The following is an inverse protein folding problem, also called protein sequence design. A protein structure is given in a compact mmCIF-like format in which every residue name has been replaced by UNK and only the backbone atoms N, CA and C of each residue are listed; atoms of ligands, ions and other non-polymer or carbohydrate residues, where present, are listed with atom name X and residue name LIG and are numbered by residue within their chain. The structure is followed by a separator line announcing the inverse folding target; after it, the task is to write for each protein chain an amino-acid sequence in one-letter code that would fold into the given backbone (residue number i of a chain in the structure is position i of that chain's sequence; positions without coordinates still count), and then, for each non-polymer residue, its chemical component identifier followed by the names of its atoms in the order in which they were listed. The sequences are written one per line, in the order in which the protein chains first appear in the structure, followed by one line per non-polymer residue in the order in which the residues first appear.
data_IF_037461454020
#
_entry.id   IF_037461454020
#
_cell.length_a   1.000
_cell.length_b   1.000
_cell.length_c   1.000
_cell.angle_alpha   90.00
_cell.angle_beta   90.00
_cell.angle_gamma   90.00
#
_symmetry.space_group_name_H-M   'P 1'
#
loop_
_entity.id
_entity.type
_entity.pdbx_description
1 polymer ?
#
# COMPACT_ATOMS: atom_id res chain seq x y z
N UNK A 1 4.03 29.61 15.78
CA UNK A 1 4.61 29.02 14.72
C UNK A 1 4.24 27.60 14.72
N UNK A 2 3.40 27.03 13.87
CA UNK A 2 3.38 25.42 13.54
C UNK A 2 4.18 24.77 13.34
N UNK A 3 4.37 23.33 13.77
CA UNK A 3 5.29 22.78 13.46
C UNK A 3 4.75 21.33 12.83
N UNK A 4 5.50 21.14 11.09
CA UNK A 4 5.09 20.24 10.34
C UNK A 4 6.18 19.39 10.93
N UNK A 5 5.31 17.87 10.72
CA UNK A 5 6.19 16.47 10.99
C UNK A 5 6.46 15.97 9.69
N UNK A 6 7.73 15.78 8.94
CA UNK A 6 8.24 15.18 8.05
C UNK A 6 8.87 13.94 7.70
N UNK A 7 8.11 12.59 7.26
CA UNK A 7 8.98 11.78 7.05
C UNK A 7 10.37 11.90 6.56
N UNK A 8 11.46 11.13 7.36
CA UNK A 8 12.85 10.82 6.87
C UNK A 8 13.38 9.36 7.54
N UNK A 9 13.56 8.86 6.08
CA UNK A 9 13.96 7.69 6.02
C UNK A 9 13.24 6.61 7.39
N UNK A 10 13.31 6.17 8.43
CA UNK A 10 13.05 5.36 9.37
C UNK A 10 12.15 6.32 10.51
N UNK A 11 12.15 7.61 10.30
CA UNK A 11 11.78 8.40 11.63
C UNK A 11 11.05 9.77 10.99
N UNK A 12 10.54 10.52 11.94
CA UNK A 12 10.13 11.88 11.42
C UNK A 12 11.39 13.66 11.58
N UNK A 13 10.78 14.36 11.37
CA UNK A 13 11.90 15.33 11.08
C UNK A 13 10.94 16.74 11.60
N UNK A 14 10.68 17.32 12.93
CA UNK A 14 10.02 18.52 13.09
C UNK A 14 10.49 20.14 12.55
N UNK A 15 9.76 20.34 11.53
CA UNK A 15 10.16 21.77 11.30
C UNK A 15 9.36 22.83 11.52
N UNK A 16 9.96 23.88 12.06
CA UNK A 16 9.10 25.36 12.59
C UNK A 16 9.26 25.94 11.48
N UNK A 17 7.98 26.67 10.89
CA UNK A 17 7.68 27.57 10.07
C UNK A 17 6.74 28.43 10.51
N UNK A 18 7.60 29.88 10.34
CA UNK A 18 7.14 31.71 10.87
C UNK A 18 5.26 30.99 9.60
N UNK A 19 4.05 31.52 10.18
CA UNK A 19 2.91 31.51 9.65
C UNK A 19 2.85 32.24 8.74
N UNK A 20 2.97 33.54 8.32
CA UNK A 20 3.55 33.91 7.04
C UNK A 20 3.72 33.46 6.11
N UNK A 21 4.79 32.40 5.99
CA UNK A 21 5.29 31.83 5.19
C UNK A 21 4.55 30.45 4.98
N UNK A 22 3.74 30.10 5.75
CA UNK A 22 2.91 28.40 5.83
C UNK A 22 1.39 29.18 4.80
N UNK A 23 1.63 28.22 3.73
CA UNK A 23 0.24 28.03 2.89
C UNK A 23 -0.83 27.26 3.52
N UNK A 24 -0.11 26.16 3.35
CA UNK A 24 -1.02 24.78 3.37
C UNK A 24 -0.06 23.53 3.76
N UNK A 25 -0.83 23.00 4.50
CA UNK A 25 -0.12 21.16 4.50
C UNK A 25 -1.07 20.51 3.59
N UNK A 26 -0.55 19.56 2.76
CA UNK A 26 -1.24 19.08 2.02
C UNK A 26 -0.94 16.98 2.19
N UNK A 27 -2.12 16.47 2.68
CA UNK A 27 -2.15 15.26 3.18
C UNK A 27 -2.64 14.05 2.20
N UNK A 28 -2.21 12.76 2.08
CA UNK A 28 -3.49 12.21 1.28
C UNK A 28 -4.74 11.78 2.42
N UNK A 29 -5.14 11.57 1.59
CA UNK A 29 -7.10 11.05 1.78
C UNK A 29 -6.25 9.70 2.15
N UNK A 30 -5.91 9.59 3.63
CA UNK A 30 -5.29 8.45 3.91
C UNK A 30 -7.10 7.38 4.11
N UNK A 31 -6.94 5.90 3.53
CA UNK A 31 -8.28 5.31 3.51
C UNK A 31 -8.30 4.38 4.76
N UNK A 32 -8.88 4.09 5.97
CA UNK A 32 -8.33 3.64 6.85
C UNK A 32 -8.22 1.92 6.52
N UNK A 33 -7.06 1.08 6.69
CA UNK A 33 -7.09 -0.45 6.61
C UNK A 33 -8.22 -0.85 6.45
N UNK A 34 -8.77 -2.45 6.11
CA UNK A 34 -9.36 -3.10 6.00
C UNK A 34 -9.39 -3.91 7.55
N UNK A 35 -9.79 -4.62 7.90
CA UNK A 35 -9.98 -5.36 9.20
C UNK A 35 -8.88 -6.87 9.18
N UNK A 36 -8.97 -7.41 8.01
CA UNK A 36 -8.62 -8.94 7.76
C UNK A 36 -8.05 -9.01 6.00
N UNK A 37 -6.79 -8.32 5.95
CA UNK A 37 -6.48 -7.99 4.89
C UNK A 37 -6.47 -9.06 3.89
N UNK A 38 -6.22 -10.45 4.94
CA UNK A 38 -6.30 -11.76 3.49
C UNK A 38 -7.72 -11.95 2.95
N UNK A 39 -8.67 -11.97 3.98
CA UNK A 39 -10.09 -11.64 3.32
C UNK A 39 -10.41 -10.82 2.46
N UNK A 40 -10.09 -9.77 2.47
CA UNK A 40 -10.30 -8.65 0.78
C UNK A 40 -8.99 -9.69 0.01
N UNK A 41 -8.39 -9.96 0.14
CA UNK A 41 -7.43 -10.41 -1.13
C UNK A 41 -8.12 -11.52 -1.94
N UNK A 42 -9.17 -12.52 -1.19
CA UNK A 42 -9.51 -13.66 -1.42
C UNK A 42 -10.84 -12.93 -2.19
N UNK A 43 -11.85 -12.36 -1.23
CA UNK A 43 -12.64 -11.75 -2.24
C UNK A 43 -12.93 -10.98 -3.22
N UNK A 44 -11.18 -10.52 -3.27
CA UNK A 44 -11.41 -9.81 -4.56
C UNK A 44 -10.81 -10.76 -5.88
N UNK A 45 -9.73 -12.17 -5.15
CA UNK A 45 -9.92 -12.73 -6.49
C UNK A 45 -10.98 -14.02 -6.51
N UNK A 46 -12.16 -14.12 -5.97
CA UNK A 46 -13.55 -14.30 -6.60
C UNK A 46 -14.39 -13.48 -7.13
N UNK A 47 -14.15 -12.29 -7.06
CA UNK A 47 -14.88 -11.14 -7.82
C UNK A 47 -14.27 -10.60 -8.26
N UNK A 48 -13.66 -10.81 -9.64
CA UNK A 48 -12.98 -10.45 -10.47
C UNK A 48 -13.49 -8.96 -11.11
N UNK A 49 -13.05 -8.46 -11.23
CA UNK A 49 -13.44 -6.84 -11.61
C UNK A 49 -13.22 -7.09 -13.65
N UNK A 50 -14.80 -6.97 -13.91
CA UNK A 50 -14.63 -6.89 -15.81
C UNK A 50 -13.28 -7.92 -16.11
N UNK A 51 -13.36 -9.15 -15.70
CA UNK A 51 -12.54 -10.10 -16.12
C UNK A 51 -13.01 -11.85 -16.10
N UNK A 52 -12.60 -12.83 -16.11
CA UNK A 52 -13.23 -13.99 -15.93
C UNK A 52 -12.07 -14.20 -15.12
N UNK A 53 -12.81 -15.77 -14.36
CA UNK A 53 -11.51 -15.93 -12.78
C UNK A 53 -10.20 -16.34 -13.18
N UNK A 54 -9.02 -15.78 -12.53
CA UNK A 54 -8.53 -16.02 -12.49
C UNK A 54 -7.76 -17.95 -12.71
N UNK A 55 -8.46 -18.72 -12.14
CA UNK A 55 -9.41 -20.10 -11.87
C UNK A 55 -8.93 -20.43 -13.37
N UNK A 56 -10.59 -19.67 -13.94
CA UNK A 56 -10.49 -19.85 -15.82
C UNK A 56 -9.57 -19.78 -16.87
N UNK A 57 -9.09 -18.65 -16.29
CA UNK A 57 -8.13 -17.81 -17.15
C UNK A 57 -6.69 -19.17 -16.98
N UNK A 58 -6.44 -19.73 -16.09
CA UNK A 58 -5.20 -20.60 -15.95
C UNK A 58 -5.47 -22.03 -16.52
N UNK A 59 -6.85 -22.62 -16.51
CA UNK A 59 -7.21 -23.48 -16.63
C UNK A 59 -6.08 -23.87 -18.20
N UNK A 60 -5.60 -25.19 -18.07
CA UNK A 60 -4.90 -25.74 -18.93
C UNK A 60 -3.75 -25.12 -19.83
N UNK A 61 -3.32 -24.21 -18.99
CA UNK A 61 -2.23 -23.36 -19.25
C UNK A 61 -0.95 -24.00 -18.40
N UNK A 62 -0.10 -24.69 -19.28
CA UNK A 62 1.43 -25.37 -18.64
C UNK A 62 2.26 -24.31 -17.93
N UNK A 63 2.30 -22.74 -18.90
CA UNK A 63 3.37 -22.42 -18.27
C UNK A 63 2.49 -20.95 -17.88
N UNK A 64 2.45 -20.96 -16.60
CA UNK A 64 1.86 -19.89 -15.96
C UNK A 64 2.58 -18.87 -15.18
N UNK A 65 3.21 -17.09 -15.63
CA UNK A 65 3.82 -16.64 -15.12
C UNK A 65 3.39 -15.17 -14.16
N UNK A 66 3.87 -15.28 -12.79
CA UNK A 66 3.46 -14.06 -12.19
C UNK A 66 4.91 -13.22 -11.95
N UNK A 67 4.22 -12.10 -12.54
CA UNK A 67 4.94 -10.52 -12.22
C UNK A 67 5.22 -10.07 -11.21
N UNK A 68 5.99 -10.88 -9.75
CA UNK A 68 5.41 -9.94 -8.72
C UNK A 68 6.85 -8.64 -8.87
N UNK A 69 6.22 -7.64 -8.51
CA UNK A 69 7.34 -6.39 -8.27
C UNK A 69 7.66 -6.07 -6.91
N UNK A 70 9.58 -6.85 -7.11
CA UNK A 70 10.13 -6.23 -5.77
C UNK A 70 9.85 -4.58 -5.74
N UNK A 71 9.49 -3.67 -5.13
CA UNK A 71 9.57 -2.41 -4.91
C UNK A 71 10.25 -2.47 -3.25
N UNK A 72 11.13 -1.99 -2.68
CA UNK A 72 11.50 -1.31 -1.52
C UNK A 72 10.52 -1.63 0.03
N UNK A 73 9.35 -0.60 -0.87
CA UNK A 73 8.24 -0.64 0.09
C UNK A 73 7.25 -1.94 0.59
N UNK A 74 7.44 -3.12 -0.29
CA UNK A 74 6.91 -4.41 -0.31
C UNK A 74 7.43 -5.16 1.17
N UNK A 75 9.03 -4.70 1.45
CA UNK A 75 10.12 -5.67 2.49
C UNK A 75 9.91 -4.67 3.59
N UNK A 76 9.16 -3.40 4.36
CA UNK A 76 8.67 -3.23 5.09
C UNK A 76 7.40 -3.35 5.44
N UNK A 77 6.67 -3.87 4.88
CA UNK A 77 4.95 -4.51 5.61
C UNK A 77 4.89 -6.00 5.57
N UNK A 78 6.63 -6.77 4.64
CA UNK A 78 6.03 -8.37 5.03
C UNK A 78 7.09 -8.49 6.24
N UNK A 79 7.90 -7.62 7.24
CA UNK A 79 8.47 -8.08 8.31
C UNK A 79 7.61 -8.25 9.64
N UNK A 80 6.37 -8.54 9.32
CA UNK A 80 5.21 -8.73 10.51
C UNK A 80 4.80 -10.45 10.14
N UNK A 81 5.60 -11.16 9.36
CA UNK A 81 5.28 -12.18 9.43
C UNK A 81 6.31 -13.18 9.94
N UNK A 82 6.28 -13.60 11.17
CA UNK A 82 7.44 -14.92 11.32
C UNK A 82 6.99 -15.88 10.23
N UNK A 83 7.64 -16.93 10.06
CA UNK A 83 7.81 -18.00 9.13
C UNK A 83 8.14 -19.08 10.50
#
# INVERSE_FOLDING_TARGET
MPTVQLKYKDSHVEVAIPNKNLYAVLNPGDLPGVIDPFREVREALDNPIESISLKEMAKDKKNVVIRAATSRDLRRRISWFPL
#
